data_IF_591427973666
#
_entry.id   IF_591427973666
#
_cell.length_a   1.000
_cell.length_b   1.000
_cell.length_c   1.000
_cell.angle_alpha   90.00
_cell.angle_beta   90.00
_cell.angle_gamma   90.00
#
_symmetry.space_group_name_H-M   'P 1'
#
loop_
_entity.id
_entity.type
_entity.pdbx_description
1 polymer ?
#
# COMPACT_ATOMS: atom_id res chain seq x y z
N UNK A 1 5.13 -7.39 7.95
CA UNK A 1 3.83 -8.17 8.48
C UNK A 1 3.26 -8.08 9.83
N UNK A 2 2.27 -6.98 9.97
CA UNK A 2 1.66 -6.38 10.61
C UNK A 2 -0.02 -5.95 10.73
N UNK A 3 -0.46 -5.58 11.87
CA UNK A 3 -1.88 -5.06 12.00
C UNK A 3 -2.34 -5.97 12.40
N UNK A 4 -3.90 -5.72 11.70
CA UNK A 4 -4.89 -7.07 12.02
C UNK A 4 -5.62 -7.22 10.67
N UNK A 5 -5.64 -8.67 10.66
CA UNK A 5 -6.32 -9.10 9.74
C UNK A 5 -7.86 -8.18 9.60
N UNK A 6 -8.36 -7.93 8.22
CA UNK A 6 -9.50 -7.41 7.30
C UNK A 6 -9.67 -6.09 7.77
N UNK A 7 -8.82 -5.26 9.35
CA UNK A 7 -9.10 -3.57 9.30
C UNK A 7 -8.95 -3.14 8.34
N UNK A 8 -9.50 -2.38 7.83
CA UNK A 8 -9.32 -1.37 6.36
C UNK A 8 -8.33 -0.10 6.48
N UNK A 9 -8.41 0.56 8.03
CA UNK A 9 -7.77 1.23 8.79
C UNK A 9 -6.93 0.64 9.85
N UNK A 10 -5.22 1.59 9.65
CA UNK A 10 -4.12 1.00 9.67
C UNK A 10 -4.08 1.36 11.55
N UNK A 11 -3.30 0.74 12.33
CA UNK A 11 -3.65 1.16 14.02
C UNK A 11 -2.41 1.46 14.90
N UNK A 12 -2.49 1.62 15.93
CA UNK A 12 -1.27 2.66 16.64
C UNK A 12 -0.41 1.80 16.74
N UNK A 13 -0.34 -0.06 16.51
CA UNK A 13 0.88 -0.91 16.77
C UNK A 13 1.10 -0.66 15.63
N UNK A 14 1.20 -0.57 14.05
CA UNK A 14 1.66 -0.26 12.72
C UNK A 14 1.98 0.95 13.34
N UNK A 15 1.66 2.28 13.78
CA UNK A 15 2.67 3.35 13.94
C UNK A 15 3.80 3.47 14.52
N UNK A 16 3.32 2.78 15.64
CA UNK A 16 5.05 2.69 16.54
C UNK A 16 5.68 1.54 15.94
N UNK A 17 5.34 0.72 15.40
CA UNK A 17 6.41 -0.07 14.97
C UNK A 17 7.12 0.84 13.44
N UNK A 18 5.98 1.29 12.85
CA UNK A 18 6.96 2.34 11.45
C UNK A 18 7.85 3.03 12.33
N UNK A 19 7.38 4.06 13.49
CA UNK A 19 8.43 4.74 13.84
C UNK A 19 9.53 4.14 14.67
N UNK A 20 9.55 2.83 14.96
CA UNK A 20 11.02 2.08 15.13
C UNK A 20 11.92 1.75 14.12
N UNK A 21 10.87 1.48 13.52
CA UNK A 21 11.60 0.85 12.14
C UNK A 21 12.21 2.52 11.70
N UNK A 22 11.58 3.43 11.33
CA UNK A 22 12.38 4.78 11.19
C UNK A 22 13.56 5.16 11.99
N UNK A 23 13.09 5.17 12.94
CA UNK A 23 14.22 5.43 14.48
C UNK A 23 15.66 4.14 14.05
N UNK A 24 15.22 3.44 13.57
CA UNK A 24 16.59 2.89 13.06
C UNK A 24 16.82 2.70 11.96
N UNK A 25 16.91 3.54 11.11
CA UNK A 25 17.19 4.16 9.78
C UNK A 25 16.32 3.89 8.74
N UNK A 26 15.04 3.29 8.65
CA UNK A 26 14.26 2.84 7.63
C UNK A 26 13.96 4.31 6.29
N UNK A 27 14.31 3.78 5.51
CA UNK A 27 13.34 5.23 4.61
C UNK A 27 11.82 4.67 4.03
N UNK A 28 11.92 3.86 3.38
CA UNK A 28 10.48 3.36 3.45
C UNK A 28 10.12 1.98 4.20
N UNK A 29 8.82 1.70 4.18
CA UNK A 29 7.92 0.57 4.29
C UNK A 29 7.08 0.64 4.10
N UNK A 30 7.19 -0.84 3.76
CA UNK A 30 5.90 -1.42 3.23
C UNK A 30 5.39 -2.50 3.99
N UNK A 31 4.30 -2.41 4.38
CA UNK A 31 3.20 -3.16 5.06
C UNK A 31 2.71 -3.86 4.35
N UNK A 32 2.74 -5.37 5.20
CA UNK A 32 1.55 -6.52 4.90
C UNK A 32 0.36 -7.45 5.95
N UNK A 33 0.30 -8.18 5.49
CA UNK A 33 -0.92 -8.81 6.67
C UNK A 33 -2.12 -8.37 6.54
N UNK A 34 -2.93 -7.06 6.85
CA UNK A 34 -3.84 -6.89 6.33
C UNK A 34 -5.17 -7.54 5.75
N UNK A 35 -4.75 -7.61 5.37
CA UNK A 35 -5.28 -8.81 3.39
C UNK A 35 -6.14 -7.90 2.97
N UNK A 36 -6.16 -6.53 3.39
CA UNK A 36 -6.81 -5.39 2.90
C UNK A 36 -6.19 -4.19 2.40
N UNK A 37 -6.39 -3.27 1.58
CA UNK A 37 -5.25 -2.27 1.36
C UNK A 37 -5.29 -1.03 2.69
N UNK A 38 -4.80 -0.83 2.92
CA UNK A 38 -4.69 0.42 3.76
C UNK A 38 -3.93 2.14 3.04
N UNK A 39 -3.86 2.57 4.22
CA UNK A 39 -3.24 3.89 3.93
C UNK A 39 -2.23 4.37 3.31
N UNK A 40 -1.52 5.46 2.95
CA UNK A 40 -0.41 6.08 3.08
C UNK A 40 0.57 6.80 3.70
N UNK A 41 1.32 6.74 4.70
CA UNK A 41 1.76 8.08 5.23
C UNK A 41 3.45 8.79 5.20
N UNK A 42 3.78 9.67 5.69
CA UNK A 42 4.96 10.02 5.57
C UNK A 42 5.37 10.40 7.45
N UNK A 43 5.88 9.50 7.66
CA UNK A 43 6.85 9.86 8.78
C UNK A 43 8.25 10.48 9.25
N UNK A 44 8.28 11.17 9.47
CA UNK A 44 9.80 11.74 9.63
C UNK A 44 10.74 11.92 8.57
N UNK A 45 9.91 12.20 6.82
CA UNK A 45 10.38 12.01 6.25
C UNK A 45 10.41 10.63 5.84
N UNK A 46 10.63 9.45 5.74
CA UNK A 46 10.33 8.53 5.56
C UNK A 46 8.62 7.91 5.25
N UNK A 47 8.56 7.08 4.02
CA UNK A 47 7.38 6.84 3.15
C UNK A 47 6.91 5.10 3.60
N UNK A 48 5.38 5.55 4.79
CA UNK A 48 4.96 4.48 5.14
C UNK A 48 3.21 3.93 4.05
N UNK A 49 3.76 2.45 3.72
CA UNK A 49 2.63 2.29 2.88
C UNK A 49 2.24 1.02 4.24
N UNK A 50 0.80 0.66 4.52
CA UNK A 50 0.62 -0.10 5.98
C UNK A 50 0.17 -0.96 5.45
N UNK A 51 -0.70 -1.40 4.18
CA UNK A 51 -0.76 -2.42 3.71
C UNK A 51 -1.61 -2.22 2.38
N UNK A 52 -0.62 -3.19 1.27
CA UNK A 52 -0.80 -3.66 0.03
C UNK A 52 -2.31 -4.15 -0.24
N UNK A 53 -2.73 -5.05 1.24
CA UNK A 53 -3.85 -5.99 0.21
C UNK A 53 -3.16 -7.14 -0.18
N UNK A 54 -4.07 -8.23 -0.54
CA UNK A 54 -3.62 -9.51 -1.55
C UNK A 54 -3.45 -9.15 -3.00
N UNK A 55 -1.89 -9.84 -3.47
CA UNK A 55 -1.73 -9.97 -4.92
C UNK A 55 -2.25 -11.37 -5.50
N UNK A 56 -1.58 -12.25 -4.99
CA UNK A 56 -1.35 -13.85 -5.72
C UNK A 56 -2.12 -14.52 -4.18
N UNK A 57 -3.24 -14.69 -3.91
CA UNK A 57 -3.28 -15.25 -2.88
C UNK A 57 -4.20 -16.58 -2.69
N UNK A 58 -3.21 -17.56 -2.42
CA UNK A 58 -4.10 -19.09 -2.84
C UNK A 58 -4.73 -19.62 -1.95
N UNK A 59 -4.98 -18.83 -0.38
CA UNK A 59 -5.11 -19.51 0.56
C UNK A 59 -6.35 -19.70 1.52
N UNK A 60 -7.18 -19.15 0.37
CA UNK A 60 -8.58 -18.83 1.51
C UNK A 60 -9.77 -18.85 0.65
N UNK A 61 -10.64 -19.38 0.58
CA UNK A 61 -12.31 -19.43 0.16
C UNK A 61 -12.95 -18.48 0.50
N UNK A 62 -12.49 -17.61 1.11
CA UNK A 62 -13.59 -16.41 1.98
C UNK A 62 -12.22 -15.27 1.80
N UNK A 63 -12.22 -15.12 0.39
CA UNK A 63 -11.89 -13.54 0.31
C UNK A 63 -13.33 -12.64 0.10
N UNK A 64 -12.66 -11.62 1.65
CA UNK A 64 -13.56 -10.37 1.88
C UNK A 64 -13.11 -9.26 0.63
N UNK A 65 -12.13 -9.71 -0.19
CA UNK A 65 -12.06 -8.26 -1.55
C UNK A 65 -10.99 -8.85 -1.92
N UNK A 66 -10.92 -8.88 -3.46
CA UNK A 66 -10.00 -8.36 -4.47
C UNK A 66 -9.15 -6.89 -4.72
N UNK A 67 -9.86 -6.43 -3.91
CA UNK A 67 -8.83 -5.18 -4.37
C UNK A 67 -7.37 -5.04 -3.51
N UNK A 68 -6.28 -5.17 -4.21
CA UNK A 68 -4.93 -4.82 -4.07
C UNK A 68 -4.62 -3.81 -4.40
N UNK A 69 -2.80 -3.16 -4.47
CA UNK A 69 -2.26 -2.76 -4.76
C UNK A 69 -0.62 -3.01 -5.39
N UNK A 70 -0.65 -2.49 -6.13
CA UNK A 70 1.44 -2.74 -6.74
C UNK A 70 1.76 -1.32 -6.51
N UNK A 71 2.61 -0.95 -6.15
CA UNK A 71 3.40 0.49 -5.86
C UNK A 71 4.57 -0.01 -7.14
N UNK A 72 4.60 1.41 -7.87
CA UNK A 72 5.86 1.84 -8.82
C UNK A 72 6.35 2.77 -8.17
N UNK A 73 7.96 2.47 -7.37
CA UNK A 73 9.05 2.93 -6.68
C UNK A 73 10.08 3.91 -7.73
N UNK A 74 10.53 4.90 -7.77
CA UNK A 74 11.64 5.47 -7.79
C UNK A 74 12.27 6.44 -7.27
N UNK A 75 13.40 5.75 -7.06
CA UNK A 75 14.40 6.14 -5.81
C UNK A 75 15.22 7.31 -6.33
N UNK A 76 15.54 8.62 -5.77
CA UNK A 76 15.95 9.60 -6.01
C UNK A 76 17.58 9.33 -5.25
N UNK A 77 18.73 9.68 -5.85
CA UNK A 77 20.09 9.56 -5.31
C UNK A 77 20.37 11.06 -5.78
N UNK A 78 21.79 11.81 -4.41
CA UNK A 78 22.26 12.73 -5.45
C UNK A 78 23.47 12.34 -6.14
N UNK A 79 24.01 12.81 -6.31
CA UNK A 79 25.87 13.19 -7.30
C UNK A 79 26.82 11.70 -6.34
N UNK A 80 26.64 12.07 -4.63
CA UNK A 80 27.24 11.59 -3.87
C UNK A 80 26.81 9.97 -3.75
N UNK A 81 25.50 9.27 -4.41
CA UNK A 81 24.87 8.46 -3.94
C UNK A 81 23.95 8.34 -2.39
N UNK A 82 23.64 9.66 -1.84
CA UNK A 82 23.00 9.86 -0.64
C UNK A 82 21.19 10.08 -1.40
N UNK A 83 20.39 8.95 -0.02
CA UNK A 83 18.86 8.87 -0.87
C UNK A 83 18.16 10.49 -0.66
N UNK A 84 17.69 10.61 -1.23
CA UNK A 84 16.85 12.63 -1.58
C UNK A 84 14.99 12.05 -1.30
N UNK A 85 15.05 10.97 -1.42
CA UNK A 85 13.43 10.37 -1.51
C UNK A 85 13.00 9.54 -2.48
N UNK A 86 11.59 9.54 -2.62
CA UNK A 86 11.19 8.77 -3.37
C UNK A 86 9.73 9.25 -4.50
N UNK A 87 9.78 8.93 -5.42
CA UNK A 87 7.88 9.11 -6.29
C UNK A 87 7.49 7.79 -5.98
N UNK A 88 6.23 7.82 -5.53
CA UNK A 88 5.83 6.38 -4.88
C UNK A 88 4.30 6.94 -6.15
N UNK A 89 4.11 5.82 -6.93
CA UNK A 89 2.82 5.44 -7.65
C UNK A 89 1.68 4.86 -7.11
N UNK A 90 1.12 4.50 -6.67
CA UNK A 90 -0.05 3.17 -6.21
C UNK A 90 -0.82 3.36 -7.09
N UNK A 91 -0.80 1.77 -7.68
CA UNK A 91 -1.55 1.30 -8.97
C UNK A 91 -2.63 -0.14 -8.22
N UNK A 92 -3.37 0.62 -8.46
CA UNK A 92 -4.70 -0.05 -8.09
C UNK A 92 -5.31 -1.52 -8.71
N UNK A 93 -5.00 -2.68 -8.34
CA UNK A 93 -5.05 -4.19 -8.80
C UNK A 93 -6.63 -5.01 -8.53
N UNK A 94 -7.01 -6.25 -8.99
CA UNK A 94 -8.14 -6.55 -8.63
C UNK A 94 -7.11 -7.75 -8.36
N UNK A 95 -6.74 -8.97 -7.69
CA UNK A 95 -6.63 -10.17 -7.46
C UNK A 95 -6.98 -11.21 -8.21
N UNK A 96 -7.78 -11.23 -8.57
CA UNK A 96 -8.58 -11.84 -9.71
C UNK A 96 -9.37 -10.98 -10.81
N UNK A 97 -9.22 -11.84 -12.32
CA UNK A 97 -9.92 -11.26 -13.33
C UNK A 97 -10.77 -11.61 -13.50
N UNK A 98 -11.55 -12.62 -12.54
CA UNK A 98 -12.81 -13.18 -12.79
C UNK A 98 -13.98 -12.14 -12.72
N UNK A 99 -13.82 -11.20 -12.60
CA UNK A 99 -15.33 -10.44 -12.16
C UNK A 99 -16.56 -10.87 -11.31
N UNK A 100 -16.21 -11.98 -10.39
CA UNK A 100 -16.89 -12.35 -9.21
C UNK A 100 -15.93 -12.31 -7.84
N UNK A 101 -16.48 -12.50 -6.80
CA UNK A 101 -15.95 -12.66 -5.60
C UNK A 101 -15.73 -14.19 -5.27
N UNK A 102 -16.24 -15.13 -5.68
CA UNK A 102 -16.66 -16.50 -5.17
C UNK A 102 -16.04 -17.19 -6.43
N UNK A 103 -15.06 -16.59 -7.37
CA UNK A 103 -14.06 -17.09 -8.09
C UNK A 103 -13.02 -16.61 -8.35
N UNK A 104 -11.71 -17.54 -7.08
CA UNK A 104 -10.53 -16.40 -7.36
C UNK A 104 -9.53 -16.99 -8.78
N UNK A 105 -9.12 -16.81 -9.76
CA UNK A 105 -8.59 -17.39 -10.65
C UNK A 105 -7.03 -16.82 -10.86
N UNK A 106 -6.33 -16.37 -10.10
CA UNK A 106 -4.83 -16.30 -9.65
C UNK A 106 -4.76 -15.10 -10.47
N UNK A 107 -4.95 -14.86 -11.16
CA UNK A 107 -5.15 -13.37 -12.77
C UNK A 107 -5.29 -12.42 -11.96
N UNK A 108 -3.93 -11.34 -11.52
CA UNK A 108 -4.09 -10.07 -11.04
C UNK A 108 -3.82 -9.19 -12.39
N UNK A 109 -5.39 -8.51 -11.96
CA UNK A 109 -5.06 -7.71 -13.21
C UNK A 109 -5.07 -5.87 -12.88
N UNK A 110 -5.12 -4.97 -13.33
CA UNK A 110 -4.79 -3.38 -12.86
C UNK A 110 -6.21 -3.05 -12.95
N UNK A 111 -6.96 -2.57 -11.73
CA UNK A 111 -7.68 -1.66 -11.92
C UNK A 111 -8.37 -0.61 -12.37
N UNK A 112 -9.85 -1.09 -13.22
CA UNK A 112 -9.96 0.30 -13.85
C UNK A 112 -11.04 0.82 -13.69
N UNK A 113 -12.14 1.85 -13.92
CA UNK A 113 -13.15 2.39 -13.70
C UNK A 113 -13.72 2.17 -12.20
N UNK A 114 -14.75 1.93 -11.87
CA UNK A 114 -14.94 1.71 -10.52
C UNK A 114 -14.36 0.75 -9.30
N UNK A 115 -14.07 -0.19 -10.01
CA UNK A 115 -12.38 -0.63 -8.88
C UNK A 115 -11.48 -0.05 -8.38
N UNK A 116 -10.85 0.94 -9.62
CA UNK A 116 -10.06 1.78 -9.27
C UNK A 116 -10.31 2.74 -8.60
N UNK A 117 -11.33 3.40 -8.57
CA UNK A 117 -12.18 4.63 -7.97
C UNK A 117 -12.10 4.08 -6.55
N UNK A 118 -12.91 2.97 -6.42
CA UNK A 118 -13.36 2.07 -4.55
C UNK A 118 -11.53 1.86 -4.35
N UNK A 119 -10.65 1.27 -4.88
CA UNK A 119 -9.37 1.35 -3.91
C UNK A 119 -8.74 2.32 -3.75
N UNK A 120 -8.66 3.51 -4.71
CA UNK A 120 -8.63 5.19 -4.16
C UNK A 120 -9.12 5.30 -2.97
N UNK A 121 -10.40 5.18 -2.71
CA UNK A 121 -11.39 5.42 -1.97
C UNK A 121 -11.08 5.34 -0.86
N UNK A 122 -10.65 4.23 -0.72
CA UNK A 122 -10.21 3.06 0.63
C UNK A 122 -8.62 3.21 1.00
N UNK A 123 -7.77 3.81 0.31
CA UNK A 123 -6.69 4.37 0.22
C UNK A 123 -6.96 5.70 0.96
N UNK A 124 -7.32 6.73 0.40
CA UNK A 124 -7.54 7.94 0.88
C UNK A 124 -8.35 8.10 1.99
N UNK A 125 -8.98 7.22 2.32
CA UNK A 125 -9.77 7.26 4.20
C UNK A 125 -8.93 6.97 5.14
N UNK A 126 -7.46 6.79 4.72
CA UNK A 126 -6.30 5.96 5.61
C UNK A 126 -5.69 6.60 5.69
N UNK A 127 -5.23 7.66 4.47
CA UNK A 127 -4.11 8.61 4.37
C UNK A 127 -4.34 10.33 4.49
N UNK A 128 -3.63 10.90 5.42
CA UNK A 128 -3.83 12.19 5.59
C UNK A 128 -3.35 13.16 5.30
N UNK A 129 -3.26 13.24 3.88
CA UNK A 129 -3.08 14.22 2.68
C UNK A 129 -3.50 13.17 1.60
N UNK A 130 -3.99 14.60 0.58
CA UNK A 130 -4.71 14.09 -0.78
C UNK A 130 -3.76 13.52 -1.19
N UNK A 131 -4.09 12.92 -1.95
CA UNK A 131 -3.76 11.40 -2.94
C UNK A 131 -3.81 12.12 -4.15
N UNK A 132 -2.42 11.70 -4.99
CA UNK A 132 -2.09 11.76 -6.65
C UNK A 132 -1.83 10.17 -7.13
N UNK A 133 -1.69 10.16 -8.46
CA UNK A 133 -0.96 9.37 -9.12
C UNK A 133 0.37 9.04 -9.02
N UNK A 134 1.00 10.34 -9.02
CA UNK A 134 2.27 10.27 -8.64
C UNK A 134 2.38 10.85 -7.31
N UNK A 135 3.45 10.75 -6.13
CA UNK A 135 3.31 11.60 -5.17
C UNK A 135 5.20 11.49 -4.68
N UNK A 136 5.74 12.76 -4.68
CA UNK A 136 7.25 13.24 -4.45
C UNK A 136 7.51 13.17 -2.46
N UNK A 137 7.93 12.37 -1.85
CA UNK A 137 8.45 12.10 -0.76
C UNK A 137 9.54 12.67 -0.47
N UNK A 138 10.14 13.77 -0.14
CA UNK A 138 11.47 14.38 0.15
C UNK A 138 12.09 13.27 1.60
N UNK A 139 13.10 12.89 1.54
CA UNK A 139 14.01 12.68 2.70
C UNK A 139 14.21 14.15 3.38
N UNK A 140 13.57 13.76 4.73
CA UNK A 140 14.39 14.84 5.71
C UNK A 140 15.61 15.02 6.21
#
# INVERSE_FOLDING_TARGET
HWGTEYEPLHNRAQESMAKAAIAAGADIIIGTHPHVVQGINQIDGAVVLYSLGNLMFGGTHDMTTFDGLLLRLRLRFDALGRYEGAVVEPLPVLTSSSGTLDVNNFAPILAEGDAKERIWQKIQADTPFALSEEMWFPRK
#
